data_IF_230222123578
#
_entry.id   IF_230222123578
#
_cell.length_a   1.000
_cell.length_b   1.000
_cell.length_c   1.000
_cell.angle_alpha   90.00
_cell.angle_beta   90.00
_cell.angle_gamma   90.00
#
_symmetry.space_group_name_H-M   'P 1'
#
loop_
_entity.id
_entity.type
_entity.pdbx_description
1 polymer ?
#
# COMPACT_ATOMS: atom_id res chain seq x y z
N UNK A 1 39.38 33.72 -29.66
CA UNK A 1 38.82 32.71 -29.52
C UNK A 1 39.18 32.05 -28.15
N UNK A 2 38.17 32.51 -27.41
CA UNK A 2 38.29 30.96 -26.25
C UNK A 2 36.74 30.38 -25.85
N UNK A 3 36.61 29.18 -26.03
CA UNK A 3 35.68 28.36 -26.23
C UNK A 3 34.82 28.38 -25.09
N UNK A 4 33.56 28.30 -25.26
CA UNK A 4 32.29 28.21 -24.66
C UNK A 4 32.67 26.75 -24.10
N UNK A 5 32.98 26.45 -23.42
CA UNK A 5 32.88 24.65 -22.58
C UNK A 5 32.53 24.52 -21.54
N UNK A 6 31.43 23.68 -21.29
CA UNK A 6 30.36 22.97 -20.10
C UNK A 6 30.49 23.78 -19.12
N UNK A 7 28.92 23.71 -18.70
CA UNK A 7 28.42 23.89 -17.43
C UNK A 7 26.60 23.06 -17.67
N UNK A 8 26.42 22.14 -18.39
CA UNK A 8 25.13 21.93 -18.38
C UNK A 8 25.45 20.01 -17.72
N UNK A 9 24.63 19.86 -17.03
CA UNK A 9 24.08 18.69 -16.63
C UNK A 9 24.48 18.68 -15.10
N UNK A 10 23.73 19.37 -14.23
CA UNK A 10 23.45 18.33 -12.45
C UNK A 10 22.13 17.69 -12.39
N UNK A 11 21.29 17.62 -13.56
CA UNK A 11 19.60 17.98 -13.83
C UNK A 11 19.28 16.18 -13.95
N UNK A 12 20.31 15.59 -14.09
CA UNK A 12 20.23 13.83 -14.66
C UNK A 12 20.48 13.23 -13.52
N UNK A 13 21.31 13.87 -12.32
CA UNK A 13 21.55 13.06 -11.54
C UNK A 13 20.15 13.09 -10.13
N UNK A 14 19.21 13.76 -10.55
CA UNK A 14 18.45 13.57 -9.31
C UNK A 14 16.89 12.81 -9.91
N UNK A 15 17.05 12.79 -11.16
CA UNK A 15 15.79 11.70 -11.56
C UNK A 15 16.07 9.73 -11.27
N UNK A 16 17.27 9.14 -11.53
CA UNK A 16 17.66 8.44 -10.67
C UNK A 16 17.71 7.49 -9.41
N UNK A 17 17.46 9.30 -8.33
CA UNK A 17 17.38 8.31 -6.99
C UNK A 17 15.60 8.35 -6.57
N UNK A 18 14.66 9.20 -7.51
CA UNK A 18 13.70 8.55 -7.32
C UNK A 18 12.95 7.40 -7.50
N UNK A 19 13.34 6.91 -8.35
CA UNK A 19 12.83 5.67 -8.62
C UNK A 19 12.88 4.22 -7.82
N UNK A 20 13.77 4.29 -7.08
CA UNK A 20 14.33 3.50 -5.41
C UNK A 20 13.37 3.17 -4.84
N UNK A 21 12.37 4.14 -4.38
CA UNK A 21 11.32 4.04 -3.21
C UNK A 21 10.01 3.49 -3.62
N UNK A 22 9.80 3.62 -5.19
CA UNK A 22 8.28 3.06 -5.60
C UNK A 22 7.79 1.82 -5.70
N UNK A 23 9.06 0.90 -4.64
CA UNK A 23 7.82 -0.84 -4.29
C UNK A 23 6.63 -0.85 -3.43
N UNK A 24 5.94 -1.22 -4.14
CA UNK A 24 4.99 -2.06 -3.32
C UNK A 24 5.57 -2.85 -1.93
N UNK A 25 5.45 -1.90 -1.24
CA UNK A 25 5.64 -2.66 0.45
C UNK A 25 4.31 -3.54 0.84
N UNK A 26 5.04 -5.14 0.95
CA UNK A 26 3.65 -5.57 1.15
C UNK A 26 3.04 -5.55 2.90
N UNK A 27 2.38 -5.65 2.89
CA UNK A 27 1.58 -5.31 4.63
C UNK A 27 2.60 -6.05 5.41
N UNK A 28 3.13 -5.22 6.82
CA UNK A 28 3.81 -5.85 7.85
C UNK A 28 2.95 -5.83 8.70
N UNK A 29 2.35 -6.95 9.39
CA UNK A 29 1.79 -6.64 11.09
C UNK A 29 2.59 -5.81 11.78
N UNK A 30 1.82 -4.28 12.03
CA UNK A 30 2.53 -3.81 12.85
C UNK A 30 2.71 -4.64 14.52
N UNK A 31 3.43 -4.37 14.99
CA UNK A 31 4.16 -5.10 16.50
C UNK A 31 2.97 -4.90 17.45
N UNK A 32 2.41 -3.54 17.86
CA UNK A 32 1.42 -3.14 18.52
C UNK A 32 -0.28 -2.69 17.24
N UNK A 33 -0.91 -4.01 18.06
CA UNK A 33 -2.40 -3.93 16.77
C UNK A 33 -2.58 -2.46 17.50
N UNK A 34 -3.11 -1.81 16.17
CA UNK A 34 -3.81 -0.87 16.11
C UNK A 34 -4.97 -0.77 16.33
N UNK A 35 -5.77 -0.11 17.54
CA UNK A 35 -6.87 -0.39 18.11
C UNK A 35 -7.64 0.89 17.36
N UNK A 36 -7.63 0.33 15.78
CA UNK A 36 -8.80 1.34 15.05
C UNK A 36 -9.83 0.21 14.55
N UNK A 37 -11.13 0.05 15.66
CA UNK A 37 -12.30 -0.69 15.01
C UNK A 37 -13.03 0.19 13.92
N UNK A 38 -12.67 0.23 13.30
CA UNK A 38 -13.47 0.93 12.15
C UNK A 38 -12.46 1.48 10.51
N UNK A 39 -11.47 0.51 10.42
CA UNK A 39 -10.95 1.21 9.63
C UNK A 39 -10.91 -0.28 8.56
N UNK A 40 -11.27 -1.45 8.61
CA UNK A 40 -11.78 -2.66 7.70
C UNK A 40 -13.36 -2.79 7.92
N UNK A 41 -14.24 -2.45 8.68
CA UNK A 41 -15.87 -2.51 8.94
C UNK A 41 -16.52 -1.82 8.20
N UNK A 42 -16.49 -1.62 6.82
CA UNK A 42 -17.21 -0.79 5.95
C UNK A 42 -18.55 -1.02 5.91
N UNK A 43 -19.25 -1.90 6.22
CA UNK A 43 -20.91 -2.50 6.07
C UNK A 43 -21.63 -1.79 7.38
N UNK A 44 -20.44 -1.49 8.63
CA UNK A 44 -21.28 -1.74 9.82
C UNK A 44 -21.75 -2.36 10.44
N UNK A 45 -21.71 -3.39 9.96
CA UNK A 45 -22.09 -4.46 11.03
C UNK A 45 -21.27 -4.87 12.20
N UNK A 46 -19.70 -4.84 12.48
CA UNK A 46 -19.50 -5.10 13.41
C UNK A 46 -18.20 -6.22 13.53
N UNK A 47 -18.14 -6.80 12.21
CA UNK A 47 -17.49 -8.11 11.80
C UNK A 47 -16.47 -7.21 10.80
N UNK A 48 -15.39 -7.66 11.33
CA UNK A 48 -14.14 -7.64 9.48
C UNK A 48 -13.98 -8.92 8.90
N UNK A 49 -14.54 -9.26 7.89
CA UNK A 49 -14.30 -10.51 6.96
C UNK A 49 -12.95 -10.06 5.72
N UNK A 50 -12.37 -11.03 4.96
CA UNK A 50 -11.72 -10.91 4.34
C UNK A 50 -12.08 -10.21 2.88
N UNK A 51 -13.24 -10.34 2.76
CA UNK A 51 -13.85 -9.22 1.44
C UNK A 51 -13.25 -7.85 1.88
N UNK A 52 -13.81 -7.12 2.84
CA UNK A 52 -13.46 -6.00 3.38
C UNK A 52 -11.80 -5.40 3.58
N UNK A 53 -11.66 -6.24 3.80
CA UNK A 53 -9.58 -6.31 4.59
C UNK A 53 -9.66 -5.54 2.63
N UNK A 54 -9.55 -6.73 1.36
CA UNK A 54 -9.14 -6.17 0.18
C UNK A 54 -9.70 -5.17 -0.10
N UNK A 55 -10.74 -4.85 0.11
CA UNK A 55 -11.37 -3.47 -0.55
C UNK A 55 -10.73 -2.59 0.04
N UNK A 56 -10.24 -2.22 1.22
CA UNK A 56 -9.66 -1.23 1.77
C UNK A 56 -7.79 -1.31 1.03
N UNK A 57 -7.90 -1.96 1.54
CA UNK A 57 -6.18 -2.51 0.42
C UNK A 57 -6.60 -2.08 -1.09
N UNK A 58 -7.28 -2.11 -1.57
CA UNK A 58 -7.26 -1.86 -3.31
C UNK A 58 -7.52 0.08 -3.02
N UNK A 59 -8.12 0.14 -1.95
CA UNK A 59 -8.87 1.81 -1.79
C UNK A 59 -7.30 2.31 -1.71
N UNK A 60 -6.53 1.98 -0.91
CA UNK A 60 -4.97 2.35 -0.41
C UNK A 60 -4.19 2.19 -1.33
N UNK A 61 -4.62 0.92 -2.36
CA UNK A 61 -3.21 1.08 -3.73
C UNK A 61 -3.54 2.84 -4.38
N UNK A 62 -4.69 2.55 -4.81
CA UNK A 62 -5.61 3.64 -5.54
C UNK A 62 -4.79 5.00 -4.67
N UNK A 63 -4.83 5.44 -3.26
CA UNK A 63 -4.29 6.41 -2.74
C UNK A 63 -2.90 6.68 -2.98
N UNK A 64 -2.42 5.49 -3.12
CA UNK A 64 -0.90 5.60 -3.19
C UNK A 64 -0.64 5.65 -4.30
N UNK A 65 -1.14 5.04 -5.50
CA UNK A 65 -1.31 5.51 -7.12
C UNK A 65 -0.97 7.17 -7.44
N UNK A 66 -2.09 7.69 -6.51
CA UNK A 66 -2.75 9.24 -6.72
C UNK A 66 -1.48 9.70 -6.30
N UNK A 67 -1.48 9.45 -4.96
CA UNK A 67 -0.12 10.30 -4.45
C UNK A 67 1.27 9.90 -5.36
N UNK A 68 1.86 9.07 -6.01
CA UNK A 68 3.11 8.63 -6.83
C UNK A 68 2.64 9.65 -7.95
N UNK A 69 1.45 10.02 -8.92
CA UNK A 69 1.56 10.61 -9.73
C UNK A 69 1.73 12.33 -9.20
N UNK A 70 1.13 12.67 -8.81
CA UNK A 70 1.13 13.63 -7.53
C UNK A 70 2.57 14.13 -7.67
N UNK A 71 3.62 12.95 -7.07
CA UNK A 71 5.06 13.70 -7.35
C UNK A 71 5.76 13.12 -8.62
N UNK A 72 5.39 13.02 -9.66
CA UNK A 72 5.82 12.75 -11.12
C UNK A 72 6.09 11.51 -11.34
N UNK A 73 5.37 10.66 -10.72
CA UNK A 73 6.02 9.00 -10.67
C UNK A 73 5.72 8.50 -12.22
N UNK A 74 6.67 8.00 -13.30
CA UNK A 74 5.96 7.22 -14.38
C UNK A 74 4.89 6.40 -14.05
N UNK A 75 3.79 6.49 -15.17
CA UNK A 75 2.82 5.42 -15.55
C UNK A 75 3.31 4.05 -15.11
N UNK A 76 4.25 3.53 -15.56
CA UNK A 76 4.72 2.45 -15.15
C UNK A 76 5.00 1.64 -13.82
N UNK A 77 5.51 3.08 -13.23
CA UNK A 77 5.95 2.73 -12.17
C UNK A 77 4.54 2.75 -11.15
N UNK A 78 3.76 3.49 -11.62
CA UNK A 78 2.11 3.55 -10.96
C UNK A 78 1.55 2.12 -11.22
N UNK A 79 1.50 1.48 -12.03
CA UNK A 79 1.08 0.56 -12.85
C UNK A 79 1.61 -0.95 -12.40
N UNK A 80 3.09 -1.02 -12.17
CA UNK A 80 3.50 -1.85 -11.00
C UNK A 80 3.23 -1.72 -9.46
N UNK A 81 2.70 -0.88 -9.23
CA UNK A 81 1.97 -0.73 -7.91
C UNK A 81 0.99 -1.46 -7.55
N UNK A 82 0.50 -0.44 -8.67
CA UNK A 82 -1.18 -1.58 -8.79
C UNK A 82 -1.09 -2.89 -8.91
N UNK A 83 -0.41 -3.16 -10.13
CA UNK A 83 -0.70 -4.72 -10.56
C UNK A 83 0.37 -5.57 -9.22
N UNK A 84 1.29 -4.85 -8.98
CA UNK A 84 2.19 -5.66 -7.55
C UNK A 84 1.24 -6.25 -6.41
N UNK A 85 0.13 -5.58 -6.30
CA UNK A 85 -1.07 -5.11 -4.99
C UNK A 85 -2.14 -6.03 -5.78
N UNK A 86 -3.28 -6.41 -6.70
CA UNK A 86 -3.66 -6.96 -6.98
C UNK A 86 -3.28 -8.31 -7.11
N UNK A 87 -1.81 -8.72 -6.98
CA UNK A 87 -1.53 -10.36 -7.64
C UNK A 87 -1.70 -10.65 -5.68
N UNK A 88 -1.11 -9.62 -4.47
CA UNK A 88 -1.02 -9.90 -3.35
C UNK A 88 -2.72 -9.83 -2.48
N UNK A 89 -3.19 -9.31 -2.79
CA UNK A 89 -4.52 -8.43 -2.36
C UNK A 89 -5.43 -9.73 -1.41
N UNK A 90 -5.49 -10.66 -2.35
CA UNK A 90 -6.07 -11.81 -1.16
C UNK A 90 -5.67 -12.35 -0.68
N UNK A 91 -4.17 -12.91 -0.74
CA UNK A 91 -3.16 -13.10 0.30
C UNK A 91 -2.81 -12.23 1.80
N UNK A 92 -3.17 -10.90 1.34
CA UNK A 92 -2.58 -9.92 2.09
C UNK A 92 -3.51 -9.48 2.99
N UNK A 93 -4.82 -9.76 2.72
CA UNK A 93 -6.21 -9.63 3.92
C UNK A 93 -6.44 -11.27 4.17
N UNK A 94 -5.73 -12.17 3.72
CA UNK A 94 -6.08 -13.54 4.60
C UNK A 94 -4.75 -13.61 5.29
N UNK A 95 -3.97 -13.06 5.23
CA UNK A 95 -2.61 -13.11 6.56
C UNK A 95 -3.06 -12.02 7.91
N UNK A 96 -4.41 -10.77 7.33
CA UNK A 96 -4.70 -9.56 8.34
C UNK A 96 -5.40 -10.64 8.97
N UNK A 97 -6.83 -11.22 8.48
CA UNK A 97 -7.77 -11.98 8.96
C UNK A 97 -7.23 -13.11 9.92
N UNK A 98 -5.98 -13.83 9.21
CA UNK A 98 -5.58 -14.75 10.55
C UNK A 98 -4.68 -14.81 11.28
N UNK A 99 -4.08 -13.05 11.05
CA UNK A 99 -3.65 -12.54 13.28
C UNK A 99 -4.80 -12.14 13.52
N UNK A 100 -6.06 -11.30 12.81
CA UNK A 100 -7.09 -10.83 14.06
C UNK A 100 -7.94 -11.67 14.61
N UNK A 101 -8.64 -12.72 13.62
CA UNK A 101 -9.20 -14.07 13.93
C UNK A 101 -8.65 -14.56 15.06
N UNK A 102 -8.87 -15.09 16.29
CA UNK A 102 -8.40 -15.78 17.21
C UNK A 102 -8.75 -17.09 17.59
N UNK A 103 -10.33 -17.16 16.88
CA UNK A 103 -11.14 -18.83 16.97
C UNK A 103 -10.61 -19.59 15.58
N UNK A 104 -10.43 -18.87 14.56
CA UNK A 104 -10.65 -19.19 13.37
C UNK A 104 -11.77 -19.75 12.37
N UNK A 105 -12.66 -18.72 12.85
CA UNK A 105 -13.73 -18.58 12.09
C UNK A 105 -14.31 -17.64 10.72
N UNK A 106 -12.87 -17.19 10.40
CA UNK A 106 -12.31 -16.29 8.98
C UNK A 106 -13.16 -15.43 9.21
N UNK A 107 -13.41 -14.86 10.17
CA UNK A 107 -14.62 -13.65 10.64
C UNK A 107 -14.10 -13.01 12.09
N UNK A 108 -13.82 -11.87 11.74
CA UNK A 108 -12.80 -11.08 13.18
C UNK A 108 -14.10 -10.51 13.70
N UNK A 109 -14.49 -10.91 15.21
CA UNK A 109 -15.39 -10.05 15.61
C UNK A 109 -14.97 -9.16 17.13
N UNK A 110 -15.64 -7.93 16.96
CA UNK A 110 -15.20 -6.74 18.27
C UNK A 110 -14.32 -7.00 19.35
N UNK A 111 -14.91 -8.39 20.11
CA UNK A 111 -14.46 -8.59 21.13
C UNK A 111 -12.57 -9.82 20.99
N UNK A 112 -12.47 -9.87 19.65
CA UNK A 112 -11.29 -10.39 19.27
C UNK A 112 -9.92 -9.05 18.58
N UNK A 113 -10.12 -7.76 18.49
CA UNK A 113 -9.76 -6.53 18.25
C UNK A 113 -9.21 -5.76 19.55
N UNK A 114 -8.97 -6.69 20.79
CA UNK A 114 -8.73 -5.83 22.33
C UNK A 114 -7.22 -6.17 22.38
#
# INVERSE_FOLDING_TARGET
MRKILLGVLPAFLALAVFDANARYIPYVAPTDVVTQSGGYDQNGDNYITADEVEEELREDAIDKAIAMQKKGMSQKAIDKVVKDMERTVEQDAEKIIDILDTDGDELVEPEELK
#
